data_IF_058319886632
#
_entry.id   IF_058319886632
#
_cell.length_a   1.000
_cell.length_b   1.000
_cell.length_c   1.000
_cell.angle_alpha   90.00
_cell.angle_beta   90.00
_cell.angle_gamma   90.00
#
_symmetry.space_group_name_H-M   'P 1'
#
loop_
_entity.id
_entity.type
_entity.pdbx_description
1 polymer ?
#
# COMPACT_ATOMS: atom_id res chain seq x y z
N UNK A 1 -21.60 27.02 0.61
CA UNK A 1 -21.54 26.61 -0.99
C UNK A 1 -20.28 26.24 -1.36
N UNK A 2 -19.12 25.93 -0.43
CA UNK A 2 -17.86 25.72 -1.26
C UNK A 2 -16.41 24.72 -0.53
N UNK A 3 -17.46 23.67 0.31
CA UNK A 3 -16.78 22.53 0.70
C UNK A 3 -17.41 21.00 0.57
N UNK A 4 -17.29 20.63 -0.92
CA UNK A 4 -17.82 19.65 -0.81
C UNK A 4 -16.75 18.68 -1.94
N UNK A 5 -15.37 18.94 -1.88
CA UNK A 5 -15.25 18.44 -3.05
C UNK A 5 -13.87 17.63 -2.36
N UNK A 6 -13.94 17.00 -1.50
CA UNK A 6 -12.69 16.50 -0.86
C UNK A 6 -12.80 14.79 -0.93
N UNK A 7 -14.09 14.27 -1.46
CA UNK A 7 -13.98 12.67 -1.23
C UNK A 7 -14.39 11.75 -2.00
N UNK A 8 -12.96 11.71 -3.11
CA UNK A 8 -12.93 11.17 -4.12
C UNK A 8 -11.58 11.72 -4.43
N UNK A 9 -10.35 10.21 -4.66
CA UNK A 9 -9.33 10.35 -5.16
C UNK A 9 -7.94 10.41 -3.90
N UNK A 10 -7.11 9.04 -3.57
CA UNK A 10 -5.45 9.48 -2.88
C UNK A 10 -5.64 8.45 -1.99
N UNK A 11 -5.26 7.04 -1.39
CA UNK A 11 -4.77 6.66 -1.74
C UNK A 11 -3.15 6.52 -0.64
N UNK A 12 -3.44 5.60 -0.12
CA UNK A 12 -1.42 5.89 1.10
C UNK A 12 -1.54 6.45 1.91
N UNK A 13 -1.35 7.48 1.41
CA UNK A 13 -0.55 9.39 2.16
C UNK A 13 -1.43 9.94 3.36
N UNK A 14 -2.86 9.84 3.76
CA UNK A 14 -3.35 10.35 4.80
C UNK A 14 -2.96 9.89 6.42
N UNK A 15 -2.74 8.67 6.41
CA UNK A 15 -2.73 7.96 7.44
C UNK A 15 -1.10 8.68 8.02
N UNK A 16 -0.13 8.92 7.25
CA UNK A 16 0.99 9.87 8.23
C UNK A 16 1.44 11.09 8.48
N UNK A 17 0.39 11.64 8.03
CA UNK A 17 0.72 13.50 8.42
C UNK A 17 -0.49 13.96 9.10
N UNK A 18 -0.35 13.40 10.45
CA UNK A 18 -1.09 14.06 11.71
C UNK A 18 -0.81 14.29 12.73
N UNK A 19 0.65 14.66 12.52
CA UNK A 19 1.83 15.41 13.69
C UNK A 19 2.65 15.63 13.49
N UNK A 20 2.91 17.02 12.46
CA UNK A 20 3.73 18.02 12.23
C UNK A 20 2.73 18.93 11.68
N UNK A 21 2.34 19.59 12.06
CA UNK A 21 2.04 21.18 11.47
C UNK A 21 2.50 22.10 12.85
N UNK A 22 3.35 22.69 12.56
CA UNK A 22 3.53 23.99 13.42
C UNK A 22 3.34 25.02 12.87
N UNK A 23 2.18 25.79 13.58
CA UNK A 23 1.85 26.84 13.84
C UNK A 23 0.46 26.87 13.91
N UNK A 24 0.27 27.36 15.54
CA UNK A 24 -0.98 28.69 15.94
C UNK A 24 -0.46 28.91 17.74
N UNK A 25 0.23 30.21 17.95
CA UNK A 25 -0.73 31.07 18.76
C UNK A 25 0.14 30.39 20.31
N UNK A 26 0.39 31.20 20.83
CA UNK A 26 1.18 31.10 22.56
C UNK A 26 0.15 31.29 23.28
N UNK A 27 -1.12 30.94 23.33
CA UNK A 27 -1.42 31.36 24.68
C UNK A 27 -1.89 30.35 25.76
N UNK A 28 -0.96 30.85 27.13
CA UNK A 28 -0.99 30.05 28.36
C UNK A 28 -0.92 28.26 28.10
N UNK A 29 0.01 27.62 29.02
CA UNK A 29 -0.17 26.51 29.16
C UNK A 29 -0.80 26.20 29.85
N UNK A 30 -2.62 25.97 30.21
CA UNK A 30 -2.91 25.22 30.99
C UNK A 30 -3.01 24.27 31.53
N UNK A 31 -2.49 23.70 32.84
CA UNK A 31 -1.79 22.30 32.71
C UNK A 31 -2.33 21.19 32.52
N UNK A 32 -2.43 20.65 31.36
CA UNK A 32 -2.48 19.80 30.34
C UNK A 32 -3.18 18.56 31.65
N UNK A 33 -4.68 18.70 31.60
CA UNK A 33 -5.55 17.66 32.31
C UNK A 33 -4.69 16.42 31.49
N UNK A 34 -4.01 15.19 31.88
CA UNK A 34 -4.11 14.31 31.44
C UNK A 34 -5.00 13.61 32.49
N UNK A 35 -6.21 13.71 32.15
CA UNK A 35 -7.41 12.96 32.21
C UNK A 35 -7.12 11.29 31.83
N UNK A 36 -6.46 10.59 32.19
CA UNK A 36 -6.75 9.08 32.12
C UNK A 36 -8.07 8.59 32.54
N UNK A 37 -8.97 8.95 30.68
CA UNK A 37 -10.20 8.01 31.44
C UNK A 37 -9.86 6.61 31.80
N UNK A 38 -10.33 6.34 32.86
CA UNK A 38 -10.75 5.25 33.02
C UNK A 38 -11.05 3.90 32.06
N UNK A 39 -9.94 3.13 31.78
CA UNK A 39 -10.84 2.20 30.52
C UNK A 39 -12.02 1.00 31.07
N UNK A 40 -13.02 1.24 32.00
CA UNK A 40 -13.87 0.68 32.37
C UNK A 40 -14.97 -0.07 31.19
N UNK A 41 -15.41 -1.44 31.25
CA UNK A 41 -16.06 -1.79 30.64
C UNK A 41 -16.99 -1.15 29.96
N UNK A 42 -17.66 -0.19 30.82
CA UNK A 42 -18.93 1.07 30.16
C UNK A 42 -17.98 1.84 29.40
N UNK A 43 -17.08 2.26 29.75
CA UNK A 43 -16.38 3.55 29.40
C UNK A 43 -16.17 3.02 27.27
N UNK A 44 -15.58 1.66 27.52
CA UNK A 44 -14.98 0.74 26.59
C UNK A 44 -16.51 0.83 25.71
N UNK A 45 -17.57 0.20 25.96
CA UNK A 45 -18.70 0.15 25.61
C UNK A 45 -19.23 1.16 24.68
N UNK A 46 -18.91 2.51 25.47
CA UNK A 46 -19.57 3.40 24.88
C UNK A 46 -19.30 3.97 24.08
N UNK A 47 -17.30 3.90 23.97
CA UNK A 47 -16.92 4.35 22.95
C UNK A 47 -17.35 3.49 21.36
N UNK A 48 -17.14 2.12 21.58
CA UNK A 48 -17.76 1.30 20.58
C UNK A 48 -18.99 1.68 19.88
N UNK A 49 -19.87 2.07 20.97
CA UNK A 49 -21.35 2.43 20.23
C UNK A 49 -21.38 3.59 19.59
N UNK A 50 -20.56 4.55 19.88
CA UNK A 50 -19.85 5.99 19.41
C UNK A 50 -19.62 5.68 17.29
N UNK A 51 -18.99 4.42 17.31
CA UNK A 51 -18.56 4.83 16.16
C UNK A 51 -19.60 4.50 15.04
N UNK A 52 -21.17 4.54 15.09
CA UNK A 52 -22.28 4.92 14.39
C UNK A 52 -22.32 6.43 14.22
N UNK A 53 -21.45 7.29 15.20
CA UNK A 53 -21.71 8.40 14.98
C UNK A 53 -20.08 8.96 13.71
N UNK A 54 -19.96 9.64 12.80
CA UNK A 54 -19.01 9.54 11.88
C UNK A 54 -17.88 10.99 12.47
N UNK A 55 -19.00 11.71 13.27
CA UNK A 55 -17.98 12.87 13.85
C UNK A 55 -17.35 12.79 15.23
N UNK A 56 -17.72 10.98 15.97
CA UNK A 56 -16.82 10.34 17.11
C UNK A 56 -15.95 9.41 16.72
N UNK A 57 -16.43 8.96 15.56
CA UNK A 57 -15.46 7.64 14.64
C UNK A 57 -13.61 7.98 15.46
N UNK A 58 -13.16 9.05 15.16
CA UNK A 58 -12.01 9.23 15.53
C UNK A 58 -11.28 9.17 17.01
N UNK A 59 -11.92 9.74 17.80
CA UNK A 59 -11.64 10.30 18.95
C UNK A 59 -12.10 8.63 19.74
N UNK A 60 -13.27 7.92 19.55
CA UNK A 60 -13.60 6.83 20.19
C UNK A 60 -12.20 5.76 19.38
N UNK A 61 -12.27 5.65 18.80
CA UNK A 61 -10.97 4.98 18.29
C UNK A 61 -9.75 5.37 18.89
N UNK A 62 -9.00 6.32 19.27
CA UNK A 62 -8.06 6.87 19.91
C UNK A 62 -8.32 6.53 21.65
N UNK A 63 -9.24 6.74 21.87
CA UNK A 63 -9.68 6.14 23.32
C UNK A 63 -9.22 5.00 23.19
N UNK A 64 -9.96 4.08 22.64
CA UNK A 64 -9.42 2.37 22.75
C UNK A 64 -8.34 2.08 22.63
N UNK A 65 -7.50 2.58 21.37
CA UNK A 65 -5.98 2.53 21.44
C UNK A 65 -5.79 2.55 22.88
N UNK A 66 -5.63 3.82 23.34
CA UNK A 66 -5.04 4.48 24.78
C UNK A 66 -5.36 3.43 25.60
N UNK A 67 -6.77 2.71 25.58
CA UNK A 67 -6.84 0.89 26.61
C UNK A 67 -6.34 0.02 26.55
N UNK A 68 -5.56 0.08 25.15
CA UNK A 68 -4.98 -1.59 24.58
C UNK A 68 -5.37 -2.91 24.96
N UNK A 69 -4.75 -3.34 25.65
CA UNK A 69 -5.63 -4.83 25.58
C UNK A 69 -6.64 -5.14 26.56
N UNK A 70 -7.15 -3.63 27.67
CA UNK A 70 -8.54 -3.86 27.74
C UNK A 70 -9.54 -3.74 26.72
N UNK A 71 -9.78 -2.95 26.03
CA UNK A 71 -10.32 -2.85 24.88
C UNK A 71 -10.71 -3.60 23.97
N UNK A 72 -9.46 -5.19 23.95
CA UNK A 72 -9.71 -5.88 23.01
C UNK A 72 -10.75 -7.22 23.28
N UNK A 73 -11.18 -7.57 24.00
CA UNK A 73 -12.00 -8.22 24.44
C UNK A 73 -13.63 -7.79 23.75
N UNK A 74 -13.71 -6.40 23.57
CA UNK A 74 -14.77 -5.58 23.33
C UNK A 74 -15.10 -5.45 21.71
N UNK A 75 -13.95 -5.47 21.39
CA UNK A 75 -13.59 -5.31 20.10
C UNK A 75 -14.10 -6.43 19.10
N UNK A 76 -13.15 -7.40 19.87
CA UNK A 76 -13.43 -8.75 19.06
C UNK A 76 -15.27 -9.40 18.93
N UNK A 77 -15.32 -9.70 20.68
CA UNK A 77 -16.86 -9.16 20.60
C UNK A 77 -17.91 -8.15 19.56
N UNK A 78 -17.74 -7.32 18.96
CA UNK A 78 -18.19 -6.57 18.51
C UNK A 78 -17.86 -6.93 16.63
N UNK A 79 -17.07 -7.50 16.31
CA UNK A 79 -16.66 -7.81 14.71
C UNK A 79 -17.68 -9.30 14.91
N UNK A 80 -18.01 -10.13 15.72
CA UNK A 80 -18.74 -11.25 15.49
C UNK A 80 -20.49 -10.84 16.00
N UNK A 81 -20.70 -9.82 16.02
CA UNK A 81 -22.39 -9.17 16.80
C UNK A 81 -22.76 -8.27 16.15
N UNK A 82 -21.85 -6.95 15.58
CA UNK A 82 -22.58 -5.97 15.38
C UNK A 82 -22.94 -6.06 13.93
N UNK A 83 -24.02 -5.61 13.23
CA UNK A 83 -24.64 -6.04 12.31
C UNK A 83 -24.22 -4.88 10.96
N UNK A 84 -23.64 -3.63 11.66
CA UNK A 84 -23.13 -2.38 11.42
C UNK A 84 -21.64 -2.87 10.38
N UNK A 85 -21.20 -2.42 9.19
CA UNK A 85 -19.99 -2.69 9.05
C UNK A 85 -18.88 -1.42 9.20
N UNK A 86 -19.51 -0.36 9.33
CA UNK A 86 -19.25 0.96 9.77
C UNK A 86 -18.11 0.72 11.42
N UNK A 87 -19.60 -0.06 12.51
CA UNK A 87 -18.82 0.00 13.65
C UNK A 87 -17.39 -1.34 13.55
N UNK A 88 -17.60 -2.43 12.69
CA UNK A 88 -16.99 -3.59 12.61
C UNK A 88 -15.48 -2.68 11.65
N UNK A 89 -15.76 -2.13 10.83
CA UNK A 89 -14.21 -1.31 10.41
C UNK A 89 -13.72 -0.36 11.23
N UNK A 90 -14.42 0.16 11.90
CA UNK A 90 -13.91 0.93 13.17
C UNK A 90 -12.88 -0.11 14.43
N UNK A 91 -13.72 -0.81 14.78
CA UNK A 91 -13.06 -2.32 15.59
C UNK A 91 -11.68 -2.87 14.96
N UNK A 92 -11.65 -2.81 13.88
CA UNK A 92 -10.83 -3.64 13.25
C UNK A 92 -9.58 -2.69 13.26
N UNK A 93 -9.92 -1.08 12.95
CA UNK A 93 -8.77 -0.18 12.76
C UNK A 93 -8.05 -0.13 14.13
N UNK A 94 -9.33 0.22 15.33
CA UNK A 94 -8.40 0.05 16.66
C UNK A 94 -7.50 -1.35 16.99
N UNK A 95 -8.43 -2.45 16.63
CA UNK A 95 -7.15 -3.52 17.19
C UNK A 95 -6.25 -3.37 16.55
N UNK A 96 -6.09 -3.07 15.12
CA UNK A 96 -5.01 -3.03 14.60
C UNK A 96 -3.83 -1.64 14.91
N UNK A 97 -4.24 -0.82 15.60
CA UNK A 97 -3.57 0.29 16.43
C UNK A 97 -3.15 0.13 17.52
N UNK A 98 -4.05 -1.01 18.24
CA UNK A 98 -4.06 -2.02 19.63
C UNK A 98 -2.80 -2.83 19.40
N UNK A 99 -2.64 -3.66 18.45
CA UNK A 99 -1.53 -4.39 17.99
C UNK A 99 -1.38 -5.51 18.80
N UNK A 100 -2.21 -5.54 19.04
CA UNK A 100 -2.44 -7.55 20.33
C UNK A 100 -2.48 -8.41 18.91
N UNK A 101 -1.33 -9.38 18.58
CA UNK A 101 -1.12 -10.50 18.02
C UNK A 101 -2.31 -11.42 18.03
N UNK A 102 -3.14 -11.74 19.83
CA UNK A 102 -4.18 -12.33 19.95
C UNK A 102 -5.54 -12.24 18.81
N UNK A 103 -5.33 -11.14 18.00
CA UNK A 103 -6.38 -10.65 17.23
C UNK A 103 -6.40 -11.65 15.51
N UNK A 104 -4.71 -11.62 15.33
CA UNK A 104 -4.36 -11.94 13.83
C UNK A 104 -5.45 -13.00 13.39
N UNK A 105 -5.92 -14.33 13.99
CA UNK A 105 -7.01 -15.40 13.71
C UNK A 105 -8.14 -14.72 13.38
N UNK A 106 -8.73 -13.79 14.31
CA UNK A 106 -9.83 -12.99 13.67
C UNK A 106 -9.82 -11.76 12.74
N UNK A 107 -8.69 -11.22 12.58
CA UNK A 107 -8.88 -10.67 12.06
C UNK A 107 -8.79 -11.02 10.15
N UNK A 108 -8.28 -12.24 9.95
CA UNK A 108 -8.22 -13.51 8.63
C UNK A 108 -9.43 -14.23 8.91
N UNK A 109 -9.98 -14.24 9.43
CA UNK A 109 -11.68 -14.26 9.41
C UNK A 109 -12.29 -13.24 8.95
N UNK A 110 -12.18 -12.12 9.05
CA UNK A 110 -13.11 -11.47 8.90
C UNK A 110 -12.42 -10.70 7.75
N UNK A 111 -11.00 -10.82 7.12
CA UNK A 111 -10.44 -10.85 5.69
C UNK A 111 -11.54 -11.44 4.33
N UNK A 112 -11.30 -12.79 5.19
CA UNK A 112 -12.05 -14.43 4.40
C UNK A 112 -13.37 -14.32 3.71
N UNK A 113 -14.23 -13.46 5.33
CA UNK A 113 -15.24 -14.13 5.07
C UNK A 113 -16.23 -12.80 5.98
N UNK A 114 -15.83 -11.28 5.80
CA UNK A 114 -16.74 -10.53 5.97
C UNK A 114 -18.06 -10.18 4.58
N UNK A 115 -19.04 -9.87 5.21
CA UNK A 115 -19.84 -9.75 3.70
C UNK A 115 -19.74 -8.03 2.99
N UNK A 116 -18.99 -7.43 4.25
CA UNK A 116 -18.49 -6.20 3.72
C UNK A 116 -16.80 -6.01 2.92
N UNK A 117 -17.21 -5.94 1.96
CA UNK A 117 -15.40 -4.91 1.26
C UNK A 117 -14.87 -4.56 1.89
N UNK A 118 -15.35 -3.61 2.46
CA UNK A 118 -14.69 -2.25 3.67
C UNK A 118 -13.92 -2.85 4.71
N UNK A 119 -14.85 -3.85 5.22
CA UNK A 119 -14.12 -4.47 6.51
C UNK A 119 -12.90 -5.77 6.00
N UNK A 120 -13.42 -6.30 4.75
CA UNK A 120 -12.59 -7.56 4.42
C UNK A 120 -10.74 -6.21 4.33
N UNK A 121 -11.15 -4.86 3.55
CA UNK A 121 -10.38 -4.27 3.01
C UNK A 121 -9.21 -3.83 4.11
N UNK A 122 -10.26 -3.40 5.06
CA UNK A 122 -9.57 -3.18 6.60
C UNK A 122 -8.91 -3.94 7.06
N UNK A 123 -9.34 -5.34 7.41
CA UNK A 123 -8.74 -6.29 7.54
C UNK A 123 -7.21 -6.32 7.32
N UNK A 124 -7.20 -6.57 6.05
CA UNK A 124 -5.89 -6.95 5.47
C UNK A 124 -5.02 -5.47 5.76
N UNK A 125 -5.72 -4.15 5.62
CA UNK A 125 -4.67 -3.39 6.16
C UNK A 125 -4.28 -3.62 7.40
N UNK A 126 -5.26 -3.22 8.81
CA UNK A 126 -4.62 -3.96 9.94
C UNK A 126 -3.47 -5.51 10.16
N UNK A 127 -3.69 -6.29 9.10
CA UNK A 127 -2.72 -7.18 9.03
C UNK A 127 -1.66 -7.18 8.69
N UNK A 128 -1.27 -6.07 7.77
CA UNK A 128 -0.12 -5.45 7.03
C UNK A 128 0.74 -4.65 7.95
N UNK A 129 -0.10 -3.71 8.63
CA UNK A 129 0.42 -2.87 9.95
C UNK A 129 1.40 -3.70 10.83
N UNK A 130 0.40 -4.78 11.34
CA UNK A 130 1.07 -5.40 12.61
C UNK A 130 1.84 -6.59 11.81
N UNK A 131 2.15 -6.41 10.61
CA UNK A 131 3.55 -7.25 9.88
C UNK A 131 2.95 -8.66 10.65
N UNK A 132 1.82 -9.52 10.42
CA UNK A 132 1.56 -10.50 10.21
C UNK A 132 1.22 -11.67 9.68
N UNK A 133 2.60 -12.41 9.60
CA UNK A 133 3.58 -13.24 8.77
C UNK A 133 2.46 -14.49 8.78
N UNK A 134 1.72 -14.72 9.74
CA UNK A 134 0.89 -16.06 9.60
C UNK A 134 0.38 -15.46 8.93
N UNK A 135 -0.60 -14.42 8.80
CA UNK A 135 -2.06 -13.76 7.95
C UNK A 135 -1.26 -14.08 6.29
N UNK A 136 0.22 -14.04 5.54
CA UNK A 136 0.47 -14.59 4.65
C UNK A 136 -0.64 -15.59 3.84
N UNK A 137 -0.13 -17.01 3.83
CA UNK A 137 -1.61 -17.85 3.08
C UNK A 137 -2.96 -16.75 3.04
N UNK A 138 -3.87 -16.70 4.10
CA UNK A 138 -4.93 -15.83 3.72
C UNK A 138 -4.86 -14.27 2.91
N UNK A 139 -3.95 -13.59 2.97
CA UNK A 139 -3.65 -12.54 2.58
C UNK A 139 -3.36 -12.67 0.54
N UNK A 140 -2.83 -13.89 0.11
CA UNK A 140 -2.60 -14.77 -0.49
C UNK A 140 -3.44 -15.22 -1.71
N UNK A 141 -4.49 -15.99 -1.15
CA UNK A 141 -5.36 -16.57 -1.56
C UNK A 141 -6.23 -15.51 -1.50
N UNK A 142 -6.65 -14.34 -0.79
CA UNK A 142 -7.48 -13.35 -1.54
C UNK A 142 -7.12 -12.29 -2.55
N UNK A 143 -5.12 -12.19 -2.49
CA UNK A 143 -5.00 -11.53 -4.01
C UNK A 143 -4.80 -12.23 -5.05
N UNK A 144 -5.26 -13.45 -5.06
CA UNK A 144 -5.71 -14.68 -6.30
C UNK A 144 -6.87 -14.53 -6.64
N UNK A 145 -7.79 -13.94 -5.90
CA UNK A 145 -9.23 -14.43 -6.18
C UNK A 145 -9.63 -13.09 -7.29
N UNK A 146 -9.99 -13.48 -8.06
CA UNK A 146 -10.49 -12.37 -9.60
C UNK A 146 -11.47 -11.74 -9.29
N UNK A 147 -12.48 -12.61 -8.61
CA UNK A 147 -14.28 -12.39 -8.45
C UNK A 147 -14.22 -11.36 -7.21
N UNK A 148 -12.98 -11.55 -6.41
CA UNK A 148 -12.71 -10.09 -4.86
C UNK A 148 -12.71 -9.27 -5.73
N UNK A 149 -13.47 -7.87 -4.75
CA UNK A 149 -13.65 -6.38 -5.12
C UNK A 149 -11.99 -6.21 -5.34
N UNK A 150 -12.15 -5.03 -6.54
CA UNK A 150 -10.26 -4.60 -6.97
C UNK A 150 -9.91 -4.15 -5.42
N UNK A 151 -10.31 -3.58 -4.62
CA UNK A 151 -10.31 -2.52 -3.24
C UNK A 151 -9.52 -3.51 -2.05
N UNK A 152 -10.19 -4.47 -2.50
CA UNK A 152 -9.61 -5.40 -1.40
C UNK A 152 -8.40 -6.00 -2.01
N UNK A 153 -8.18 -6.35 -2.72
CA UNK A 153 -6.94 -6.99 -3.46
C UNK A 153 -5.90 -5.75 -3.52
N UNK A 154 -6.15 -4.53 -3.83
CA UNK A 154 -5.24 -3.33 -3.79
C UNK A 154 -4.44 -3.47 -1.90
N UNK A 155 -5.42 -3.91 -1.21
CA UNK A 155 -5.09 -3.76 0.24
C UNK A 155 -4.44 -4.98 0.42
N UNK A 156 -4.61 -6.10 0.09
CA UNK A 156 -4.02 -6.87 0.24
C UNK A 156 -2.31 -6.98 -0.51
N UNK A 157 -1.94 -6.21 -1.73
CA UNK A 157 -1.18 -6.42 -2.19
C UNK A 157 -0.22 -5.44 -1.41
N UNK A 158 -0.89 -4.57 -0.64
CA UNK A 158 0.16 -3.38 0.17
C UNK A 158 -0.02 -4.27 1.20
N UNK A 159 -0.43 -4.80 2.05
CA UNK A 159 -0.41 -5.27 3.07
C UNK A 159 0.71 -7.16 3.20
N UNK A 160 0.76 -7.21 2.13
CA UNK A 160 1.90 -8.72 1.71
C UNK A 160 3.21 -7.53 1.26
N UNK A 161 3.30 -6.40 0.69
CA UNK A 161 4.37 -5.19 0.92
C UNK A 161 5.07 -5.18 2.38
N UNK A 162 3.84 -4.50 3.33
CA UNK A 162 4.22 -4.07 5.05
C UNK A 162 4.70 -5.67 5.32
N UNK A 163 4.44 -6.84 5.11
CA UNK A 163 4.62 -7.70 5.99
C UNK A 163 6.10 -8.07 5.41
N UNK A 164 6.29 -7.89 4.00
CA UNK A 164 8.21 -8.17 3.17
C UNK A 164 8.31 -9.40 3.72
N UNK A 165 7.50 -10.69 3.85
CA UNK A 165 8.29 -12.61 3.91
C UNK A 165 8.40 -12.57 2.24
N UNK A 166 9.09 -13.82 2.57
CA UNK A 166 9.83 -14.23 1.22
C UNK A 166 8.22 -14.96 0.32
N UNK A 167 7.36 -15.24 0.97
CA UNK A 167 6.33 -15.95 0.41
C UNK A 167 5.48 -14.69 -0.25
N UNK A 168 5.34 -13.54 0.20
CA UNK A 168 4.45 -12.43 -0.25
C UNK A 168 5.58 -11.68 -1.19
N UNK A 169 6.55 -11.55 -1.28
CA UNK A 169 7.74 -11.10 -2.07
C UNK A 169 7.18 -11.48 -3.65
N UNK A 170 7.13 -13.08 -3.64
CA UNK A 170 7.46 -13.53 -4.58
C UNK A 170 5.38 -13.90 -5.36
N UNK A 171 4.60 -13.65 -4.39
CA UNK A 171 3.05 -13.33 -4.82
C UNK A 171 2.81 -12.33 -5.27
N UNK A 172 3.29 -10.73 -4.97
CA UNK A 172 3.99 -9.70 -5.43
C UNK A 172 4.64 -9.38 -7.21
N UNK A 173 5.50 -10.88 -7.13
CA UNK A 173 6.36 -10.72 -8.55
C UNK A 173 5.28 -11.25 -9.30
N UNK A 174 4.60 -12.37 -9.23
CA UNK A 174 3.42 -13.23 -10.00
C UNK A 174 2.23 -12.27 -9.95
N UNK A 175 1.68 -11.03 -9.18
CA UNK A 175 0.89 -9.97 -9.99
C UNK A 175 1.62 -9.23 -11.38
N UNK A 176 3.03 -9.08 -11.17
CA UNK A 176 3.73 -8.49 -12.54
C UNK A 176 3.41 -9.64 -13.41
N UNK A 177 4.02 -10.97 -13.48
CA UNK A 177 4.12 -11.73 -14.25
C UNK A 177 2.74 -12.06 -14.78
N UNK A 178 1.62 -11.61 -14.23
CA UNK A 178 -0.02 -12.25 -15.02
C UNK A 178 0.03 -11.29 -15.91
N UNK A 179 0.02 -11.07 -17.31
CA UNK A 179 -0.76 -10.56 -18.22
C UNK A 179 -2.15 -10.56 -18.20
N UNK A 180 -3.12 -10.91 -17.88
CA UNK A 180 -4.54 -10.30 -17.91
C UNK A 180 -4.53 -9.57 -15.99
N UNK A 181 -3.54 -9.17 -15.57
CA UNK A 181 -3.69 -8.61 -14.08
C UNK A 181 -4.04 -7.21 -14.14
N UNK A 182 -4.50 -6.98 -13.48
CA UNK A 182 -5.43 -5.39 -13.34
C UNK A 182 -4.48 -4.23 -13.15
N UNK A 183 -3.62 -3.58 -13.87
CA UNK A 183 -3.01 -2.45 -14.17
C UNK A 183 -2.52 -1.71 -12.74
N UNK A 184 -3.84 -1.02 -12.33
CA UNK A 184 -3.88 -0.85 -10.77
C UNK A 184 -3.41 -1.60 -9.09
N UNK A 185 -3.97 -2.59 -10.06
CA UNK A 185 -2.93 -4.01 -8.44
C UNK A 185 -1.78 -4.10 -9.30
N UNK A 186 -1.72 -4.23 -10.37
CA UNK A 186 0.53 -3.91 -11.18
C UNK A 186 0.60 -3.02 -10.07
N UNK A 187 0.72 -1.58 -10.32
CA UNK A 187 1.17 -0.34 -9.97
C UNK A 187 1.38 -0.63 -8.53
N UNK A 188 0.63 -1.31 -7.87
CA UNK A 188 0.65 -1.09 -6.06
C UNK A 188 1.16 -2.25 -5.53
N UNK A 189 1.58 -3.62 -6.51
CA UNK A 189 2.97 -4.52 -6.28
C UNK A 189 4.13 -3.99 -6.53
N UNK A 190 4.13 -3.05 -7.66
CA UNK A 190 5.26 -2.37 -7.52
C UNK A 190 5.93 -1.73 -6.42
N UNK A 191 4.77 -0.47 -6.47
CA UNK A 191 5.66 0.01 -5.17
C UNK A 191 6.26 -0.41 -3.71
N UNK A 192 4.80 -1.93 -3.94
CA UNK A 192 5.05 -2.93 -2.55
C UNK A 192 6.65 -3.42 -2.77
N UNK A 193 6.87 -3.86 -3.85
CA UNK A 193 8.42 -4.17 -4.27
C UNK A 193 9.39 -3.63 -3.44
N UNK A 194 9.38 -2.18 -4.67
CA UNK A 194 9.86 -1.23 -4.04
C UNK A 194 10.43 -0.32 -2.68
N UNK A 195 9.25 -0.22 -2.08
CA UNK A 195 8.92 -0.58 -0.60
C UNK A 195 9.95 -1.78 0.26
N UNK A 196 10.02 -2.76 0.02
CA UNK A 196 10.26 -3.66 0.27
C UNK A 196 11.72 -3.69 0.40
N UNK A 197 12.21 -3.36 -0.54
CA UNK A 197 13.71 -2.91 -0.87
C UNK A 197 14.67 -3.74 -1.45
N UNK A 198 15.63 -4.26 -1.18
CA UNK A 198 16.82 -5.44 -1.06
C UNK A 198 16.32 -6.74 -1.43
N UNK A 199 15.35 -7.17 -0.85
CA UNK A 199 15.08 -8.52 -0.85
C UNK A 199 14.11 -8.75 -1.50
N UNK A 200 13.69 -7.72 -2.55
CA UNK A 200 12.77 -8.04 -3.70
C UNK A 200 13.97 -8.43 -4.76
N UNK A 201 14.92 -7.87 -4.44
CA UNK A 201 15.95 -7.74 -6.18
C UNK A 201 16.32 -9.15 -6.24
N UNK A 202 16.73 -10.21 -5.44
CA UNK A 202 17.23 -11.54 -6.38
C UNK A 202 15.72 -11.91 -7.28
N UNK A 203 14.63 -11.91 -6.95
CA UNK A 203 13.61 -12.36 -7.44
C UNK A 203 13.29 -10.94 -8.87
N UNK A 204 13.41 -10.18 -8.59
CA UNK A 204 13.33 -9.38 -10.19
C UNK A 204 14.35 -9.27 -10.86
N UNK A 205 15.55 -9.53 -10.85
CA UNK A 205 16.21 -10.31 -11.17
C UNK A 205 15.97 -11.07 -12.31
N UNK A 206 15.59 -12.42 -11.56
CA UNK A 206 15.03 -13.32 -12.04
C UNK A 206 14.02 -13.30 -13.27
N UNK A 207 13.02 -12.17 -13.02
CA UNK A 207 12.06 -11.60 -13.81
C UNK A 207 12.56 -10.98 -15.10
N UNK A 208 13.28 -10.30 -15.07
CA UNK A 208 14.03 -9.52 -16.50
C UNK A 208 14.65 -10.77 -17.68
N UNK A 209 14.46 -12.10 -16.95
CA UNK A 209 14.40 -12.86 -18.44
C UNK A 209 12.60 -13.81 -18.32
N UNK A 210 12.12 -12.70 -18.20
CA UNK A 210 10.68 -13.54 -18.18
C UNK A 210 10.05 -13.61 -19.78
N UNK A 211 9.24 -14.37 -20.05
CA UNK A 211 9.13 -14.13 -21.29
C UNK A 211 7.95 -13.05 -22.12
N UNK A 212 7.31 -12.73 -21.08
CA UNK A 212 6.48 -11.39 -21.32
C UNK A 212 7.50 -10.10 -20.96
N UNK A 213 7.19 -9.09 -22.07
CA UNK A 213 8.16 -8.06 -21.97
C UNK A 213 7.31 -6.94 -21.24
N UNK A 214 6.30 -7.28 -20.38
CA UNK A 214 5.63 -5.92 -19.57
C UNK A 214 6.19 -6.73 -18.08
N UNK A 215 6.05 -7.99 -18.12
CA UNK A 215 6.78 -7.81 -16.50
C UNK A 215 8.21 -8.01 -16.66
N UNK A 216 9.11 -8.27 -17.99
CA UNK A 216 10.43 -7.56 -17.55
C UNK A 216 10.40 -5.75 -17.85
N UNK A 217 9.57 -4.98 -18.20
CA UNK A 217 9.59 -3.57 -17.69
C UNK A 217 9.48 -3.48 -16.58
N UNK A 218 8.61 -3.96 -16.00
CA UNK A 218 7.96 -3.81 -14.79
C UNK A 218 9.25 -4.06 -13.85
N UNK A 219 9.92 -5.28 -14.13
CA UNK A 219 10.81 -5.29 -13.43
C UNK A 219 12.40 -4.67 -13.49
N UNK A 220 12.18 -4.30 -14.37
CA UNK A 220 13.76 -3.33 -14.73
C UNK A 220 13.03 -1.97 -13.76
N UNK A 221 11.71 -1.29 -13.85
CA UNK A 221 11.73 -0.37 -13.17
C UNK A 221 11.30 -0.24 -11.50
N UNK A 222 11.08 -1.40 -11.57
CA UNK A 222 11.11 -1.84 -10.03
C UNK A 222 12.89 -1.66 -8.82
N UNK A 223 13.38 -2.38 -10.01
CA UNK A 223 14.90 -2.52 -9.49
C UNK A 223 15.63 -1.03 -9.88
N UNK A 224 15.50 -0.04 -10.65
CA UNK A 224 16.07 1.04 -10.48
C UNK A 224 15.00 2.05 -9.28
N UNK A 225 14.13 1.59 -9.39
CA UNK A 225 13.16 2.60 -8.10
C UNK A 225 13.74 2.17 -6.94
N UNK A 226 14.01 0.74 -6.81
CA UNK A 226 14.73 0.75 -5.35
C UNK A 226 16.23 1.43 -4.57
N UNK A 227 16.81 1.59 -5.67
CA UNK A 227 17.79 2.71 -5.90
C UNK A 227 18.93 2.38 -4.65
N UNK A 228 19.06 0.74 -4.66
CA UNK A 228 20.09 0.45 -3.53
C UNK A 228 21.52 -0.14 -4.09
N UNK A 229 22.77 -0.12 -3.61
CA UNK A 229 23.83 -0.23 -3.73
C UNK A 229 23.59 -1.59 -4.86
N UNK A 230 22.86 -2.94 -4.04
CA UNK A 230 23.02 -3.91 -4.78
C UNK A 230 22.03 -3.86 -5.95
N UNK A 231 21.42 -3.25 -5.88
CA UNK A 231 19.75 -3.36 -6.88
C UNK A 231 20.76 -2.39 -8.65
N UNK A 232 21.69 -1.12 -8.06
CA UNK A 232 22.51 -0.60 -9.29
C UNK A 232 23.45 -1.53 -9.70
N UNK A 233 23.92 -2.74 -8.76
CA UNK A 233 25.08 -3.12 -9.27
C UNK A 233 24.59 -4.28 -10.31
N UNK A 234 23.41 -4.89 -9.97
CA UNK A 234 22.74 -5.56 -10.37
C UNK A 234 21.90 -5.44 -12.35
N UNK A 235 21.34 -3.66 -11.92
CA UNK A 235 21.17 -3.40 -12.62
C UNK A 235 22.54 -3.13 -14.17
N UNK A 236 23.46 -2.94 -13.94
CA UNK A 236 25.09 -2.33 -14.16
C UNK A 236 25.15 -4.26 -14.92
N UNK A 237 25.32 -5.47 -14.42
CA UNK A 237 25.44 -6.11 -14.52
C UNK A 237 24.30 -7.35 -15.44
N UNK A 238 23.41 -6.07 -16.06
CA UNK A 238 22.37 -6.93 -17.00
C UNK A 238 22.00 -5.56 -17.92
N UNK A 239 23.36 -4.54 -17.86
CA UNK A 239 22.68 -3.19 -18.94
C UNK A 239 21.98 -3.17 -20.12
N UNK A 240 22.99 -4.23 -20.82
CA UNK A 240 22.30 -4.61 -22.06
C UNK A 240 21.14 -4.91 -22.36
N UNK A 241 20.54 -5.94 -21.39
CA UNK A 241 19.12 -6.45 -21.27
C UNK A 241 18.14 -5.85 -20.87
N UNK A 242 18.43 -4.71 -19.90
CA UNK A 242 17.70 -3.96 -19.69
C UNK A 242 17.59 -2.67 -20.66
N UNK A 243 18.55 -2.22 -21.53
CA UNK A 243 18.47 -1.49 -22.69
C UNK A 243 17.23 -1.87 -23.69
N UNK A 244 17.11 -3.37 -24.18
CA UNK A 244 16.69 -3.87 -25.02
C UNK A 244 15.04 -3.87 -24.55
N UNK A 245 14.87 -3.78 -23.03
CA UNK A 245 13.82 -4.16 -22.42
C UNK A 245 13.09 -2.65 -23.12
N UNK A 246 13.67 -2.00 -22.00
CA UNK A 246 13.34 -0.35 -22.51
C UNK A 246 13.03 -0.10 -23.87
N UNK A 247 13.59 -0.52 -24.88
CA UNK A 247 13.38 -0.25 -26.30
C UNK A 247 12.52 -0.84 -26.74
N UNK A 248 12.40 -2.07 -26.23
CA UNK A 248 10.82 -2.87 -26.93
C UNK A 248 9.85 -2.26 -26.28
N UNK A 249 9.76 -2.24 -25.03
CA UNK A 249 8.46 -1.92 -24.27
C UNK A 249 7.90 0.01 -24.91
N UNK A 250 8.62 0.89 -24.97
CA UNK A 250 8.90 1.91 -26.22
C UNK A 250 7.87 1.59 -27.17
N UNK A 251 8.58 0.49 -27.98
CA UNK A 251 7.89 0.01 -29.30
C UNK A 251 6.45 -0.52 -29.19
N UNK A 252 6.22 -1.32 -27.92
CA UNK A 252 4.73 -2.14 -27.73
C UNK A 252 3.79 -0.93 -27.26
N UNK A 253 4.31 -0.02 -27.01
CA UNK A 253 3.28 0.98 -25.84
C UNK A 253 2.74 0.51 -24.72
N UNK A 254 3.89 0.08 -24.12
CA UNK A 254 2.98 -0.96 -22.41
C UNK A 254 2.71 0.54 -21.58
N UNK A 255 3.72 1.34 -22.24
CA UNK A 255 3.64 2.39 -21.33
C UNK A 255 1.97 3.12 -21.98
N UNK A 256 1.04 3.33 -21.24
CA UNK A 256 -0.15 4.15 -21.57
C UNK A 256 0.41 5.33 -20.53
N UNK A 257 0.48 6.43 -21.55
CA UNK A 257 0.40 7.89 -20.53
C UNK A 257 -0.30 8.93 -21.64
N UNK A 258 -0.52 9.57 -20.78
CA UNK A 258 -1.40 10.41 -21.37
C UNK A 258 -1.49 10.82 -22.56
N UNK A 259 -2.53 10.99 -23.45
CA UNK A 259 -2.56 11.65 -24.96
C UNK A 259 -1.16 13.31 -24.99
N UNK A 260 -0.07 13.02 -25.55
CA UNK A 260 0.42 14.78 -25.56
C UNK A 260 -0.44 14.55 -26.96
N UNK A 261 -1.49 15.66 -27.47
CA UNK A 261 -2.13 16.33 -28.57
C UNK A 261 -1.10 15.80 -30.01
N UNK A 262 -1.43 15.39 -30.79
CA UNK A 262 -0.24 16.00 -31.99
C UNK A 262 0.21 17.04 -32.53
N UNK A 263 -0.51 17.79 -32.39
CA UNK A 263 -0.40 19.26 -32.19
C UNK A 263 0.90 19.56 -31.98
N UNK A 264 1.96 18.84 -31.14
CA UNK A 264 3.22 19.38 -30.88
C UNK A 264 3.96 18.81 -31.59
N UNK A 265 4.10 17.95 -32.73
CA UNK A 265 4.96 16.97 -33.42
C UNK A 265 5.36 17.92 -34.42
N UNK A 266 4.85 19.30 -34.86
CA UNK A 266 4.88 19.48 -36.24
C UNK A 266 6.42 20.89 -36.04
N UNK A 267 6.86 20.47 -35.57
CA UNK A 267 7.92 21.90 -35.58
C UNK A 267 9.45 20.71 -35.68
N UNK A 268 9.78 20.86 -37.04
CA UNK A 268 11.20 19.83 -38.05
C UNK A 268 12.10 20.46 -36.57
N UNK A 269 12.67 19.29 -35.83
CA UNK A 269 13.76 19.29 -35.09
C UNK A 269 13.80 17.71 -35.20
N UNK A 270 15.13 17.21 -36.37
CA UNK A 270 15.77 15.79 -36.09
C UNK A 270 15.66 14.90 -34.83
N UNK A 271 14.51 14.34 -34.50
CA UNK A 271 14.49 12.67 -33.56
C UNK A 271 15.38 12.66 -32.63
N UNK A 272 14.68 14.57 -31.98
CA UNK A 272 15.24 14.15 -30.24
C UNK A 272 13.67 13.79 -29.71
N UNK A 273 13.94 12.36 -29.76
CA UNK A 273 12.78 11.50 -29.22
C UNK A 273 12.62 11.70 -27.44
N UNK A 274 11.99 12.77 -27.07
CA UNK A 274 11.85 13.34 -25.83
C UNK A 274 11.69 12.18 -25.16
N UNK A 275 12.78 11.58 -24.60
CA UNK A 275 13.24 10.27 -23.87
C UNK A 275 12.64 10.73 -22.21
N UNK A 276 10.80 10.12 -22.34
CA UNK A 276 10.41 9.94 -21.19
C UNK A 276 11.22 9.98 -19.90
N UNK A 277 11.08 10.86 -18.84
CA UNK A 277 11.66 10.86 -17.45
C UNK A 277 11.91 9.73 -17.27
N UNK A 278 11.33 8.73 -16.97
CA UNK A 278 11.39 7.20 -16.48
C UNK A 278 12.23 6.27 -16.97
N UNK A 279 12.31 6.91 -18.48
CA UNK A 279 13.20 5.97 -19.39
C UNK A 279 14.69 6.21 -19.51
N UNK A 280 14.38 8.31 -19.11
CA UNK A 280 15.84 8.86 -18.85
C UNK A 280 15.98 8.40 -17.71
N UNK A 281 15.34 8.46 -16.42
CA UNK A 281 15.86 7.90 -15.19
C UNK A 281 16.36 6.49 -15.25
N UNK A 282 16.08 5.90 -15.58
CA UNK A 282 16.65 4.02 -16.02
C UNK A 282 17.90 4.26 -16.66
N UNK A 283 17.74 4.96 -17.44
CA UNK A 283 19.06 4.86 -18.36
C UNK A 283 20.17 5.71 -17.88
N UNK A 284 19.35 7.04 -17.31
CA UNK A 284 20.63 7.97 -16.58
C UNK A 284 21.06 7.58 -15.21
N UNK A 285 20.36 6.46 -14.50
CA UNK A 285 20.66 5.55 -13.09
C UNK A 285 21.78 4.55 -13.91
N UNK A 286 21.58 3.91 -14.98
CA UNK A 286 22.47 2.97 -15.41
C UNK A 286 23.90 3.59 -16.10
N UNK A 287 23.98 4.52 -16.78
CA UNK A 287 25.09 5.57 -16.93
C UNK A 287 25.65 6.48 -16.11
N UNK A 288 24.85 6.93 -15.54
CA UNK A 288 26.02 8.48 -14.24
C UNK A 288 25.79 7.97 -12.93
N UNK A 289 26.14 6.64 -12.90
CA UNK A 289 26.39 6.13 -11.61
C UNK A 289 27.42 6.70 -10.48
N UNK A 290 28.43 7.01 -11.06
CA UNK A 290 29.64 7.30 -10.12
C UNK A 290 29.63 8.47 -9.97
N UNK A 291 28.55 9.71 -10.58
CA UNK A 291 28.52 10.95 -9.93
C UNK A 291 27.03 10.95 -8.93
N UNK A 292 26.30 10.19 -8.49
CA UNK A 292 25.99 10.03 -7.46
C UNK A 292 26.12 9.91 -6.22
N UNK A 293 27.45 9.79 -5.72
CA UNK A 293 28.17 10.04 -4.57
C UNK A 293 27.96 11.47 -3.89
#
# INVERSE_FOLDING_TARGET
>A
MFIQLCYRFVGVGFILALLFSPTLSLANPSPARTFVQPCTNLDIAQAIANFKDPWQQQTNARYLVACGSAAVPALLQTLQTDPDATVREWAIISLGWIGDPVVIPVLIARLQSDVSAVVRRTAADALGQMQAVKAVPALVAMLKKSSEDIAVRNAVAEALGLISDNVAIQQLVAVLNNPREDLNLRNIAIKALIKIGDPAIPVLIQTLDHPDLRSRYWAALALAEINSAQSLTALKAQSNKVDQILEAAYDAEIVEFDRVPASAAQRGSSAQIVRKPIVCKIKWVAQHWARCR
#
